data_IF_006165012259
#
_entry.id   IF_006165012259
#
_cell.length_a   1.000
_cell.length_b   1.000
_cell.length_c   1.000
_cell.angle_alpha   90.00
_cell.angle_beta   90.00
_cell.angle_gamma   90.00
#
_symmetry.space_group_name_H-M   'P 1'
#
loop_
_entity.id
_entity.type
_entity.pdbx_description
1 polymer ?
#
# COMPACT_ATOMS: atom_id res chain seq x y z
N UNK A 1 10.36 17.89 -21.43
CA UNK A 1 8.64 17.40 -20.90
C UNK A 1 7.86 16.89 -20.02
N UNK A 2 8.26 17.33 -18.83
CA UNK A 2 8.32 16.10 -17.83
C UNK A 2 6.70 15.80 -17.57
N UNK A 3 6.18 14.93 -18.06
CA UNK A 3 5.05 14.89 -17.84
C UNK A 3 4.44 14.77 -16.19
N UNK A 4 4.33 15.25 -15.67
CA UNK A 4 3.35 15.57 -14.50
C UNK A 4 2.55 14.34 -14.09
N UNK A 5 3.40 13.20 -13.39
CA UNK A 5 2.65 12.21 -12.96
C UNK A 5 2.35 12.51 -11.87
N UNK A 6 0.76 12.83 -11.71
CA UNK A 6 -0.10 12.76 -10.90
C UNK A 6 -0.14 11.65 -9.77
N UNK A 7 0.55 12.03 -8.53
CA UNK A 7 0.39 11.17 -7.58
C UNK A 7 0.59 11.62 -6.39
N UNK A 8 -0.59 10.94 -6.01
CA UNK A 8 -1.16 11.49 -4.49
C UNK A 8 -0.90 10.65 -3.43
N UNK A 9 -0.08 11.17 -2.48
CA UNK A 9 0.54 11.12 -1.08
C UNK A 9 -0.55 10.70 0.03
N UNK A 10 -0.66 9.57 0.70
CA UNK A 10 -1.17 9.17 1.97
C UNK A 10 -0.51 8.97 2.95
N UNK A 11 -0.78 9.23 4.20
CA UNK A 11 0.08 8.31 5.76
C UNK A 11 -0.89 8.15 6.00
N UNK A 12 -0.70 6.79 6.57
CA UNK A 12 -1.60 5.52 7.59
C UNK A 12 -0.51 5.49 8.80
N UNK A 13 -1.01 5.45 10.19
CA UNK A 13 -0.38 5.50 10.85
C UNK A 13 -1.31 4.11 11.90
N UNK A 14 -0.89 3.45 12.68
CA UNK A 14 -1.67 2.06 13.37
C UNK A 14 -0.55 1.75 15.07
N UNK A 15 -0.78 2.44 15.82
CA UNK A 15 0.32 1.69 17.01
C UNK A 15 1.53 2.32 16.84
N UNK A 16 2.54 1.69 16.90
CA UNK A 16 4.09 2.47 16.38
C UNK A 16 4.14 2.18 15.35
N UNK A 17 3.50 1.80 14.34
CA UNK A 17 3.56 1.63 13.01
C UNK A 17 3.27 3.02 11.86
N UNK A 18 4.21 3.20 10.99
CA UNK A 18 3.87 4.53 10.14
C UNK A 18 4.21 4.02 9.19
N UNK A 19 2.91 4.10 7.89
CA UNK A 19 2.73 3.70 6.69
C UNK A 19 2.92 5.00 5.39
N UNK A 20 4.24 5.26 4.09
CA UNK A 20 3.62 6.32 3.38
C UNK A 20 3.63 5.61 2.17
N UNK A 21 2.23 5.84 2.03
CA UNK A 21 1.61 5.71 0.62
C UNK A 21 1.69 6.54 -0.29
N UNK A 22 1.88 6.05 -2.10
CA UNK A 22 2.01 7.18 -2.87
C UNK A 22 1.31 6.06 -3.57
N UNK A 23 0.54 6.82 -4.20
CA UNK A 23 -0.85 6.47 -5.50
C UNK A 23 -0.37 7.37 -6.59
N UNK A 24 -0.36 6.09 -7.66
CA UNK A 24 -0.26 6.67 -8.96
C UNK A 24 -1.27 5.80 -10.07
N UNK A 25 -1.74 6.68 -11.03
CA UNK A 25 -2.37 5.73 -11.85
C UNK A 25 -1.83 5.00 -12.89
N UNK A 26 -2.32 3.70 -12.79
CA UNK A 26 -1.55 2.31 -13.18
C UNK A 26 -2.57 1.10 -13.06
N UNK A 27 -1.54 -0.32 -13.57
CA UNK A 27 -2.30 -1.23 -13.61
C UNK A 27 -2.71 -1.71 -12.06
N UNK A 28 -2.81 -1.48 -11.38
CA UNK A 28 -3.07 -2.26 -10.12
C UNK A 28 -1.34 -2.87 -9.18
N UNK A 29 -0.44 -2.59 -9.58
CA UNK A 29 0.53 -3.02 -9.01
C UNK A 29 0.95 -2.29 -7.58
N UNK A 30 0.84 -3.68 -6.55
CA UNK A 30 1.14 -3.00 -4.90
C UNK A 30 2.74 -3.33 -4.73
N UNK A 31 3.43 -2.45 -4.42
CA UNK A 31 4.89 -2.77 -4.10
C UNK A 31 4.80 -1.99 -2.39
N UNK A 32 5.73 -2.93 -1.47
CA UNK A 32 5.56 -3.02 0.04
C UNK A 32 7.26 -2.63 -0.20
N UNK A 33 7.77 -1.74 0.59
CA UNK A 33 8.92 -1.34 0.84
C UNK A 33 9.83 -1.85 -0.26
N UNK A 34 9.77 -2.05 -1.39
CA UNK A 34 10.36 -2.46 -2.66
C UNK A 34 10.29 -3.89 -2.45
N UNK A 35 9.54 -4.23 -2.31
CA UNK A 35 9.10 -6.09 -2.41
C UNK A 35 7.36 -5.89 -2.74
N UNK A 36 7.09 -7.01 -3.77
CA UNK A 36 5.80 -7.48 -3.49
C UNK A 36 4.66 -7.97 -2.63
N UNK A 37 3.57 -7.05 -2.63
CA UNK A 37 2.78 -7.49 -1.32
C UNK A 37 3.19 -8.63 -0.66
N UNK A 38 2.67 -9.76 -1.78
CA UNK A 38 2.91 -11.20 -1.92
C UNK A 38 4.25 -11.53 -0.84
N UNK A 39 5.50 -10.96 -1.10
CA UNK A 39 6.23 -11.24 -0.38
C UNK A 39 6.73 -10.85 0.89
N UNK A 40 6.53 -9.81 0.72
CA UNK A 40 6.63 -8.60 2.11
C UNK A 40 5.65 -9.18 2.84
N UNK A 41 4.36 -9.01 2.89
CA UNK A 41 3.00 -10.02 4.12
C UNK A 41 3.31 -11.90 3.52
N UNK A 42 3.91 -12.35 4.28
CA UNK A 42 3.90 -13.74 4.19
C UNK A 42 2.43 -14.59 4.65
N UNK A 43 1.87 -13.57 4.84
CA UNK A 43 0.54 -14.18 5.70
C UNK A 43 -0.66 -13.66 5.09
N UNK A 44 -1.32 -14.65 4.85
CA UNK A 44 -2.70 -13.96 3.86
C UNK A 44 -3.79 -13.13 4.54
N UNK A 45 -3.68 -13.09 5.49
CA UNK A 45 -4.92 -12.63 6.44
C UNK A 45 -4.27 -11.09 6.39
N UNK A 46 -2.62 -10.84 6.44
CA UNK A 46 -2.28 -9.47 6.21
C UNK A 46 -2.79 -8.78 4.76
N UNK A 47 -2.57 -9.53 3.43
CA UNK A 47 -3.07 -9.05 2.55
C UNK A 47 -4.56 -8.70 1.97
N UNK A 48 -5.46 -9.69 2.86
CA UNK A 48 -6.95 -9.31 2.63
C UNK A 48 -7.41 -8.44 3.25
N UNK A 49 -6.22 -7.80 4.50
CA UNK A 49 -6.49 -6.35 5.22
C UNK A 49 -6.36 -5.14 4.06
N UNK A 50 -5.25 -5.17 3.68
CA UNK A 50 -4.65 -4.25 2.34
C UNK A 50 -5.69 -4.15 0.85
N UNK A 51 -6.28 -5.03 0.79
CA UNK A 51 -7.01 -5.85 0.03
C UNK A 51 -8.53 -5.22 0.10
N UNK A 52 -9.26 -5.46 1.43
CA UNK A 52 -10.36 -4.75 2.01
C UNK A 52 -10.47 -3.12 1.60
N UNK A 53 -9.22 -2.51 1.59
CA UNK A 53 -9.50 -1.22 1.49
C UNK A 53 -9.30 -0.71 -0.13
N UNK A 54 -8.92 -1.29 -0.96
CA UNK A 54 -9.37 -1.28 -2.06
C UNK A 54 -10.81 -1.64 -2.67
N UNK A 55 -11.39 -2.88 -1.99
CA UNK A 55 -12.40 -3.31 -2.20
C UNK A 55 -13.85 -1.98 -2.27
N UNK A 56 -13.66 -1.71 -0.92
CA UNK A 56 -14.48 -0.32 -0.65
C UNK A 56 -14.77 0.89 -1.40
N UNK A 57 -13.13 1.08 -2.04
CA UNK A 57 -13.26 2.35 -3.28
C UNK A 57 -13.57 1.84 -4.53
N UNK A 58 -13.68 0.22 -4.73
CA UNK A 58 -14.17 -0.10 -6.06
C UNK A 58 -13.31 0.40 -7.37
N UNK A 59 -11.79 0.66 -6.63
CA UNK A 59 -10.67 0.80 -7.60
C UNK A 59 -9.75 0.25 -7.88
N UNK A 60 -10.30 -1.74 -7.47
CA UNK A 60 -8.63 -2.46 -8.11
C UNK A 60 -8.48 -2.65 -9.26
N UNK A 61 -7.30 -2.56 -9.99
CA UNK A 61 -6.79 -2.85 -11.00
C UNK A 61 -5.86 -1.39 -11.44
N UNK A 62 -6.98 -0.09 -11.05
CA UNK A 62 -7.01 1.13 -11.43
C UNK A 62 -5.36 2.61 -11.49
N UNK A 63 -4.98 1.77 -10.10
CA UNK A 63 -3.84 2.58 -9.76
C UNK A 63 -2.72 1.51 -9.30
N UNK A 64 -1.52 1.47 -9.15
CA UNK A 64 -0.47 1.30 -8.66
C UNK A 64 -0.21 2.11 -6.96
N UNK A 65 0.48 1.27 -6.38
CA UNK A 65 0.80 1.49 -5.35
C UNK A 65 2.08 1.54 -4.68
N UNK A 66 2.79 2.33 -4.32
CA UNK A 66 4.12 2.07 -3.74
C UNK A 66 3.87 2.24 -2.18
N UNK A 67 4.36 1.41 -1.34
CA UNK A 67 4.05 1.54 0.06
C UNK A 67 5.32 1.56 0.78
N UNK A 68 6.07 2.38 1.62
CA UNK A 68 6.86 2.73 2.39
C UNK A 68 6.78 2.45 3.91
N UNK A 69 6.77 1.19 4.54
CA UNK A 69 6.62 1.09 6.28
C UNK A 69 7.47 1.17 6.73
N UNK A 70 7.29 1.66 8.25
CA UNK A 70 8.47 1.46 9.07
C UNK A 70 7.84 1.62 10.17
N UNK A 71 8.69 0.55 11.58
CA UNK A 71 7.67 0.77 12.92
C UNK A 71 6.84 -0.74 13.19
N UNK A 72 6.66 -0.87 14.09
CA UNK A 72 6.02 -2.06 14.93
C UNK A 72 6.16 -3.47 14.06
N UNK A 73 5.31 -4.12 14.10
CA UNK A 73 5.17 -5.53 13.85
C UNK A 73 4.54 -5.64 12.39
N UNK A 74 4.58 -6.59 11.79
CA UNK A 74 3.86 -7.02 10.75
C UNK A 74 2.62 -6.96 10.21
N UNK A 75 1.59 -7.34 11.94
CA UNK A 75 -0.02 -6.95 11.82
C UNK A 75 -0.36 -5.35 12.30
N UNK A 76 0.46 -4.90 13.06
CA UNK A 76 0.48 -3.82 12.92
C UNK A 76 0.60 -2.78 11.69
N UNK A 77 1.91 -2.92 11.02
CA UNK A 77 2.22 -2.13 9.73
C UNK A 77 0.85 -2.65 8.22
N UNK A 78 -0.10 -3.77 8.35
CA UNK A 78 -0.72 -4.17 7.80
C UNK A 78 -1.99 -3.61 7.16
N UNK A 79 -2.32 -2.98 9.00
CA UNK A 79 -3.79 -2.30 8.97
C UNK A 79 -3.01 -0.92 9.16
N UNK A 80 -1.89 -0.48 9.50
CA UNK A 80 -1.41 1.30 9.05
C UNK A 80 -1.57 1.78 7.73
#
# INVERSE_FOLDING_TARGET
MSEELVQWYGTGRRKTSTARVWLRPGDGNVVINRRPMDVYFGRETAKMIVQQAFDVVDQRGKFDLVINVKGGGMSGQAGA
#
